data_IF_440173880234
#
_entry.id   IF_440173880234
#
_cell.length_a   1.000
_cell.length_b   1.000
_cell.length_c   1.000
_cell.angle_alpha   90.00
_cell.angle_beta   90.00
_cell.angle_gamma   90.00
#
_symmetry.space_group_name_H-M   'P 1'
#
loop_
_entity.id
_entity.type
_entity.pdbx_description
1 polymer ?
#
# COMPACT_ATOMS: atom_id res chain seq x y z
N UNK A 1 19.40 -35.71 -7.55
CA UNK A 1 19.67 -35.59 -5.69
C UNK A 1 20.15 -33.61 -6.31
N UNK A 2 18.98 -32.76 -5.98
CA UNK A 2 19.17 -31.60 -5.68
C UNK A 2 20.34 -31.31 -4.63
N UNK A 3 21.21 -30.28 -5.62
CA UNK A 3 22.01 -29.33 -4.68
C UNK A 3 22.20 -29.06 -3.16
N UNK A 4 22.94 -29.24 -2.22
CA UNK A 4 22.17 -28.75 -0.73
C UNK A 4 22.56 -27.02 -0.60
N UNK A 5 21.94 -26.29 0.07
CA UNK A 5 22.22 -25.02 0.49
C UNK A 5 23.65 -24.70 0.66
N UNK A 6 23.67 -25.86 1.95
CA UNK A 6 25.42 -25.53 2.40
C UNK A 6 26.22 -25.68 1.00
N UNK A 7 26.33 -26.35 0.10
CA UNK A 7 27.00 -26.85 -1.34
C UNK A 7 26.65 -25.47 -1.99
N UNK A 8 25.87 -24.66 -2.03
CA UNK A 8 25.31 -23.65 -2.67
C UNK A 8 25.97 -22.42 -2.36
N UNK A 9 25.85 -22.50 -0.81
CA UNK A 9 26.88 -21.00 0.27
C UNK A 9 28.34 -21.16 -0.41
N UNK A 10 28.50 -22.85 -0.04
CA UNK A 10 30.35 -22.38 -0.43
C UNK A 10 30.44 -22.42 -1.63
N UNK A 11 29.84 -23.04 -2.35
CA UNK A 11 29.98 -22.78 -4.13
C UNK A 11 30.10 -20.87 -4.47
N UNK A 12 28.93 -20.13 -3.86
CA UNK A 12 29.45 -18.92 -3.85
C UNK A 12 30.41 -18.43 -3.27
N UNK A 13 31.18 -18.46 -1.73
CA UNK A 13 31.87 -18.51 -0.92
C UNK A 13 33.27 -18.57 -2.06
N UNK A 14 33.52 -19.44 -2.37
CA UNK A 14 34.81 -20.61 -3.05
C UNK A 14 34.65 -19.41 -4.23
N UNK A 15 34.18 -19.36 -5.32
CA UNK A 15 34.02 -18.95 -6.69
C UNK A 15 33.81 -17.70 -6.98
N UNK A 16 33.01 -16.92 -5.35
CA UNK A 16 31.81 -15.41 -6.14
C UNK A 16 31.04 -15.77 -7.51
N UNK A 17 30.88 -16.88 -8.08
CA UNK A 17 30.04 -16.81 -8.93
C UNK A 17 28.31 -16.66 -8.83
N UNK A 18 27.87 -15.92 -9.10
CA UNK A 18 26.27 -15.21 -9.27
C UNK A 18 25.57 -16.55 -9.48
N UNK A 19 25.66 -17.86 -10.14
CA UNK A 19 24.88 -18.29 -10.82
C UNK A 19 24.40 -19.16 -9.00
N UNK A 20 25.06 -19.53 -8.24
CA UNK A 20 25.36 -20.04 -6.91
C UNK A 20 24.40 -19.10 -6.01
N UNK A 21 24.42 -18.04 -5.92
CA UNK A 21 23.47 -17.21 -5.26
C UNK A 21 22.49 -16.98 -5.89
N UNK A 22 21.83 -16.94 -7.55
CA UNK A 22 20.49 -17.16 -8.50
C UNK A 22 19.95 -18.25 -7.55
N UNK A 23 20.60 -19.60 -7.67
CA UNK A 23 19.95 -21.01 -7.37
C UNK A 23 19.57 -20.23 -5.75
N UNK A 24 20.03 -19.94 -5.21
CA UNK A 24 19.85 -20.10 -3.40
C UNK A 24 18.27 -18.43 -2.91
N UNK A 25 18.68 -17.69 -4.21
CA UNK A 25 17.36 -16.71 -3.67
C UNK A 25 16.22 -17.40 -4.43
N UNK A 26 16.13 -18.44 -5.91
CA UNK A 26 15.14 -19.27 -5.86
C UNK A 26 14.27 -19.70 -5.21
N UNK A 27 15.48 -20.58 -4.48
CA UNK A 27 15.00 -21.29 -3.53
C UNK A 27 14.75 -20.86 -2.11
N UNK A 28 14.48 -19.49 -1.63
CA UNK A 28 14.80 -18.61 -0.53
C UNK A 28 13.12 -17.79 -1.06
N UNK A 29 13.13 -17.34 -2.35
CA UNK A 29 12.37 -16.84 -2.66
C UNK A 29 10.49 -17.19 -2.32
N UNK A 30 10.00 -18.07 -1.74
CA UNK A 30 8.90 -18.38 -1.47
C UNK A 30 9.27 -17.21 0.16
N UNK A 31 9.62 -17.49 0.93
CA UNK A 31 10.10 -16.85 2.12
C UNK A 31 10.42 -15.67 1.99
N UNK A 32 11.35 -14.77 1.45
CA UNK A 32 11.28 -13.45 0.52
C UNK A 32 9.68 -12.93 0.08
N UNK A 33 9.35 -13.95 -0.67
CA UNK A 33 7.78 -13.11 -1.00
C UNK A 33 6.69 -13.07 0.21
N UNK A 34 6.72 -14.28 1.08
CA UNK A 34 5.26 -14.25 2.13
C UNK A 34 6.21 -13.42 2.90
N UNK A 35 7.09 -12.73 4.00
CA UNK A 35 7.38 -11.75 4.24
C UNK A 35 7.09 -10.44 3.63
N UNK A 36 7.46 -10.35 1.98
CA UNK A 36 7.29 -9.07 1.30
C UNK A 36 6.22 -8.47 1.25
N UNK A 37 4.96 -9.47 1.74
CA UNK A 37 3.88 -9.35 1.33
C UNK A 37 3.00 -8.95 3.08
N UNK A 38 3.29 -8.72 4.23
CA UNK A 38 3.31 -8.82 4.94
C UNK A 38 3.84 -7.46 6.09
N UNK A 39 4.60 -6.78 4.84
CA UNK A 39 4.84 -5.06 5.08
C UNK A 39 4.32 -4.02 4.31
N UNK A 40 3.05 -4.04 4.77
CA UNK A 40 1.70 -2.87 3.73
C UNK A 40 2.58 -1.78 4.03
N UNK A 41 3.17 -1.52 4.65
CA UNK A 41 3.46 0.26 4.36
C UNK A 41 5.04 0.41 3.67
N UNK A 42 5.63 -0.34 3.12
CA UNK A 42 6.29 -0.75 1.90
C UNK A 42 5.90 -1.19 0.92
N UNK A 43 6.70 -0.58 -0.59
CA UNK A 43 5.86 -1.23 -1.84
C UNK A 43 6.44 -2.74 -1.69
N UNK A 44 5.78 -3.15 -2.86
CA UNK A 44 5.92 -4.95 -2.66
C UNK A 44 7.39 -5.25 -3.14
N UNK A 45 7.48 -4.62 -4.22
CA UNK A 45 8.88 -4.18 -5.08
C UNK A 45 10.22 -3.86 -4.16
N UNK A 46 10.11 -3.06 -3.13
CA UNK A 46 11.18 -2.32 -2.48
C UNK A 46 11.44 -3.86 -1.52
N UNK A 47 10.50 -4.19 -0.81
CA UNK A 47 10.64 -5.28 0.05
C UNK A 47 11.00 -5.93 -0.70
N UNK A 48 10.62 -7.11 -1.39
CA UNK A 48 11.23 -8.25 -2.16
C UNK A 48 13.06 -7.63 -2.28
N UNK A 49 13.73 -6.29 -3.10
CA UNK A 49 14.76 -5.66 -2.99
C UNK A 49 15.33 -5.99 -1.63
N UNK A 50 15.16 -5.35 -0.35
CA UNK A 50 15.28 -5.73 0.99
C UNK A 50 15.93 -6.86 1.56
N UNK A 51 14.69 -7.59 1.34
CA UNK A 51 14.40 -8.78 1.59
C UNK A 51 15.35 -9.82 0.93
N UNK A 52 16.04 -9.74 -0.45
CA UNK A 52 16.97 -10.36 -1.24
C UNK A 52 18.26 -10.13 -0.93
N UNK A 53 18.24 -8.43 -0.79
CA UNK A 53 19.45 -8.03 -0.22
C UNK A 53 20.29 -8.58 1.53
N UNK A 54 19.06 -8.81 2.34
CA UNK A 54 19.24 -9.87 3.79
C UNK A 54 19.50 -11.26 3.59
N UNK A 55 19.31 -11.72 2.08
CA UNK A 55 19.68 -13.22 1.41
C UNK A 55 21.28 -12.61 1.10
N UNK A 56 21.28 -11.92 0.96
CA UNK A 56 22.70 -11.74 -0.47
C UNK A 56 23.50 -11.13 1.24
N UNK A 57 23.17 -10.35 1.85
CA UNK A 57 24.30 -10.36 3.26
C UNK A 57 24.50 -11.58 4.14
N UNK A 58 23.35 -12.36 4.21
CA UNK A 58 23.63 -13.63 5.28
C UNK A 58 24.32 -14.65 4.72
N UNK A 59 24.64 -15.22 3.09
CA UNK A 59 25.25 -15.94 2.57
C UNK A 59 26.53 -15.31 2.54
N UNK A 60 27.18 -14.08 2.26
CA UNK A 60 28.31 -13.56 2.67
C UNK A 60 28.78 -13.74 4.36
N UNK A 61 27.77 -13.20 4.97
CA UNK A 61 28.57 -13.19 6.56
C UNK A 61 28.42 -14.67 7.34
N UNK A 62 28.19 -15.18 6.97
CA UNK A 62 27.94 -16.74 7.25
C UNK A 62 29.18 -17.25 7.76
N UNK A 63 29.40 -17.84 9.35
CA UNK A 63 30.89 -18.17 9.83
C UNK A 63 31.09 -19.65 9.26
N UNK A 64 30.07 -20.44 8.85
CA UNK A 64 30.31 -22.01 8.13
C UNK A 64 28.93 -22.56 7.69
N UNK A 65 29.87 -23.14 6.36
CA UNK A 65 28.78 -23.30 5.59
C UNK A 65 28.86 -24.92 5.33
N UNK A 66 29.12 -25.64 6.39
CA UNK A 66 29.51 -27.05 6.97
C UNK A 66 28.28 -28.12 7.29
N UNK A 67 27.23 -27.27 8.30
CA UNK A 67 26.19 -27.89 8.64
C UNK A 67 24.86 -27.13 7.35
N UNK A 68 24.24 -28.07 6.85
CA UNK A 68 23.14 -27.77 5.90
C UNK A 68 21.80 -27.21 6.64
N UNK A 69 21.56 -27.71 8.26
CA UNK A 69 20.63 -27.02 8.58
C UNK A 69 20.90 -25.50 9.18
N UNK A 70 22.35 -25.76 9.72
CA UNK A 70 22.87 -24.36 10.15
C UNK A 70 22.51 -23.04 8.92
N UNK A 71 23.43 -23.81 8.27
CA UNK A 71 23.14 -22.62 6.57
C UNK A 71 21.16 -22.06 6.67
N UNK A 72 20.35 -22.93 6.51
CA UNK A 72 19.25 -22.57 6.60
C UNK A 72 18.68 -22.24 7.60
N UNK A 73 18.63 -22.36 8.97
CA UNK A 73 18.80 -21.56 9.92
C UNK A 73 19.01 -20.19 10.20
N UNK A 74 20.49 -19.98 9.30
CA UNK A 74 20.98 -18.65 9.59
C UNK A 74 20.17 -17.74 9.03
N UNK A 75 20.42 -18.21 7.21
CA UNK A 75 19.56 -17.40 6.70
C UNK A 75 17.81 -16.76 7.01
N UNK A 76 17.29 -18.15 7.15
CA UNK A 76 15.81 -18.39 7.65
C UNK A 76 16.31 -16.75 8.77
N UNK A 77 16.53 -16.98 9.73
CA UNK A 77 17.00 -16.05 10.41
C UNK A 77 17.03 -14.59 9.73
N UNK A 78 18.35 -14.42 9.51
CA UNK A 78 18.83 -13.45 9.11
C UNK A 78 17.66 -12.35 8.08
N UNK A 79 16.62 -12.93 7.02
CA UNK A 79 15.32 -12.62 6.39
C UNK A 79 14.74 -12.16 7.67
N UNK A 80 14.29 -13.06 8.13
CA UNK A 80 13.39 -12.84 9.44
C UNK A 80 13.56 -11.60 9.99
N UNK A 81 14.96 -11.07 10.53
CA UNK A 81 15.62 -9.92 11.16
C UNK A 81 15.58 -9.30 11.04
N UNK A 82 15.72 -9.10 9.49
CA UNK A 82 15.15 -7.83 8.27
C UNK A 82 13.86 -8.09 8.15
N UNK A 83 13.21 -8.39 7.55
CA UNK A 83 11.60 -7.93 8.35
C UNK A 83 11.21 -7.68 9.09
N UNK A 84 11.81 -8.00 10.53
CA UNK A 84 11.33 -6.98 11.83
C UNK A 84 11.73 -5.89 11.62
N UNK A 85 12.85 -5.53 11.66
CA UNK A 85 13.53 -4.09 11.25
C UNK A 85 13.06 -3.29 10.41
N UNK A 86 12.40 -3.74 9.01
CA UNK A 86 11.33 -3.11 8.44
C UNK A 86 10.13 -3.05 8.64
N UNK A 87 9.42 -3.62 9.11
CA UNK A 87 8.37 -3.86 10.20
C UNK A 87 8.25 -2.66 11.16
N UNK A 88 9.16 -2.44 11.78
CA UNK A 88 9.10 -1.58 12.87
C UNK A 88 9.41 -0.55 12.46
N UNK A 89 9.91 0.26 11.83
CA UNK A 89 10.61 1.20 11.22
C UNK A 89 9.44 2.00 10.08
N UNK A 90 8.63 0.97 9.54
CA UNK A 90 7.38 1.56 9.03
C UNK A 90 6.09 1.69 9.63
N UNK A 91 6.01 1.02 11.03
CA UNK A 91 5.03 1.54 11.95
C UNK A 91 5.42 3.25 12.68
N UNK A 92 6.85 2.72 13.13
CA UNK A 92 7.49 4.57 13.35
C UNK A 92 7.18 5.29 12.62
N UNK A 93 7.05 5.42 11.73
CA UNK A 93 7.76 6.57 9.76
C UNK A 93 5.98 6.80 9.83
N UNK A 94 4.81 5.62 10.55
CA UNK A 94 3.44 5.84 10.61
C UNK A 94 2.87 6.90 11.54
N UNK A 95 3.44 6.33 12.71
CA UNK A 95 3.28 7.00 13.95
C UNK A 95 3.63 8.23 13.55
N UNK A 96 4.71 9.06 13.27
CA UNK A 96 5.41 10.02 13.14
C UNK A 96 4.73 11.02 12.23
N UNK A 97 4.57 10.22 11.24
CA UNK A 97 3.40 10.79 9.71
C UNK A 97 2.11 11.62 10.52
N UNK A 98 1.54 10.38 10.97
CA UNK A 98 -0.02 11.00 12.09
C UNK A 98 0.35 11.79 13.15
N UNK A 99 1.41 12.10 13.73
CA UNK A 99 1.49 13.48 14.18
C UNK A 99 2.14 14.58 13.78
N UNK A 100 2.55 14.56 12.37
CA UNK A 100 2.94 15.82 11.62
C UNK A 100 1.70 16.39 11.27
N UNK A 101 2.12 17.50 11.45
CA UNK A 101 1.11 18.63 10.51
C UNK A 101 1.45 18.53 9.09
N UNK A 102 0.48 18.62 7.86
CA UNK A 102 0.80 18.23 6.75
C UNK A 102 1.60 19.82 6.22
N UNK A 103 3.02 19.82 6.06
CA UNK A 103 3.13 21.10 5.10
C UNK A 103 2.45 21.48 4.17
N UNK A 104 1.29 21.79 3.78
CA UNK A 104 0.42 22.25 2.56
C UNK A 104 1.65 23.38 1.81
N UNK A 105 2.77 22.94 1.41
CA UNK A 105 3.29 23.11 0.55
C UNK A 105 2.80 22.93 -0.76
N UNK A 106 1.68 23.91 -1.40
CA UNK A 106 1.52 24.29 -2.42
C UNK A 106 2.45 24.67 -3.60
N UNK A 107 2.22 23.05 -4.24
CA UNK A 107 3.49 23.38 -5.58
C UNK A 107 2.36 22.18 -6.35
N UNK A 108 2.19 22.64 -7.36
CA UNK A 108 1.26 21.57 -8.02
C UNK A 108 2.01 20.79 -9.20
N UNK A 109 2.43 19.65 -8.80
CA UNK A 109 3.10 18.69 -8.81
C UNK A 109 2.15 17.10 -9.22
N UNK A 110 1.08 16.77 -10.34
CA UNK A 110 0.73 15.82 -10.81
C UNK A 110 1.38 14.98 -10.97
N UNK A 111 0.83 14.33 -9.57
CA UNK A 111 1.70 13.13 -9.31
C UNK A 111 0.45 11.90 -9.81
N UNK A 112 0.63 11.57 -11.15
CA UNK A 112 -0.14 10.80 -12.01
C UNK A 112 0.56 9.00 -10.62
N UNK A 113 -0.77 8.79 -9.99
CA UNK A 113 -0.54 7.46 -9.61
C UNK A 113 -1.68 6.74 -9.97
N UNK A 114 -1.17 5.91 -10.90
CA UNK A 114 -1.73 4.80 -12.15
C UNK A 114 -2.75 3.57 -11.51
N UNK A 115 -2.97 3.69 -10.50
CA UNK A 115 -3.76 3.10 -9.62
C UNK A 115 -5.30 3.18 -9.13
N UNK A 116 -6.47 3.12 -9.90
CA UNK A 116 -7.72 3.06 -9.63
C UNK A 116 -8.21 4.72 -10.73
N UNK A 117 -7.70 5.12 -11.48
CA UNK A 117 -8.09 6.16 -12.74
C UNK A 117 -9.29 5.87 -13.47
N UNK A 118 -10.16 4.66 -13.17
CA UNK A 118 -11.56 4.37 -13.38
C UNK A 118 -12.60 4.96 -12.74
N UNK A 119 -12.58 5.44 -11.98
CA UNK A 119 -13.12 5.91 -10.63
C UNK A 119 -13.71 7.48 -10.03
N UNK A 120 -12.24 7.79 -11.01
CA UNK A 120 -12.04 9.35 -10.54
C UNK A 120 -13.34 10.39 -11.74
N UNK A 121 -14.28 10.70 -10.92
CA UNK A 121 -15.10 11.86 -11.42
C UNK A 121 -14.33 12.70 -11.27
N UNK A 122 -13.92 13.60 -12.82
CA UNK A 122 -13.17 14.31 -13.03
C UNK A 122 -13.49 15.51 -12.47
N UNK A 123 -13.19 16.61 -11.89
CA UNK A 123 -13.73 17.77 -11.24
C UNK A 123 -14.37 18.75 -12.61
N UNK A 124 -14.45 18.29 -13.82
CA UNK A 124 -15.00 19.14 -14.45
C UNK A 124 -16.45 18.16 -15.06
N UNK A 125 -16.48 16.99 -14.70
CA UNK A 125 -17.67 16.26 -14.81
C UNK A 125 -18.58 16.83 -13.49
N UNK A 126 -18.07 16.77 -12.07
CA UNK A 126 -18.98 16.89 -11.11
C UNK A 126 -19.13 18.44 -11.31
N UNK A 127 -18.29 19.69 -12.11
CA UNK A 127 -18.80 20.54 -12.37
C UNK A 127 -20.41 20.39 -13.44
N UNK A 128 -19.99 19.54 -14.32
CA UNK A 128 -21.28 19.49 -15.09
C UNK A 128 -22.22 18.87 -14.73
N UNK A 129 -22.38 17.96 -13.92
CA UNK A 129 -23.04 17.28 -12.87
C UNK A 129 -24.01 18.06 -12.20
N UNK A 130 -23.22 18.92 -11.63
CA UNK A 130 -23.50 20.33 -10.57
C UNK A 130 -24.53 21.33 -11.53
N UNK A 131 -23.77 21.71 -12.57
CA UNK A 131 -24.66 22.52 -13.61
C UNK A 131 -25.59 21.98 -13.74
N UNK A 132 -26.10 20.98 -14.02
CA UNK A 132 -27.69 20.53 -14.52
C UNK A 132 -28.80 20.15 -13.14
N UNK A 133 -28.32 20.75 -12.36
CA UNK A 133 -28.81 21.05 -10.54
C UNK A 133 -29.46 21.77 -10.06
N UNK A 134 -30.72 21.89 -10.22
CA UNK A 134 -31.73 23.40 -9.80
C UNK A 134 -30.48 23.58 -7.79
N UNK A 135 -30.75 24.88 -7.53
CA UNK A 135 -29.93 25.68 -6.86
C UNK A 135 -30.20 25.37 -5.44
N UNK A 136 -31.35 24.68 -4.91
CA UNK A 136 -31.59 24.25 -3.76
C UNK A 136 -31.36 22.45 -3.33
N UNK A 137 -30.93 21.96 -4.68
CA UNK A 137 -30.37 20.39 -4.52
C UNK A 137 -29.14 20.73 -4.56
N UNK A 138 -28.31 21.86 -4.97
CA UNK A 138 -26.65 21.88 -4.98
C UNK A 138 -26.46 22.41 -3.61
N UNK A 139 -27.24 23.15 -2.99
CA UNK A 139 -27.23 23.45 -1.09
C UNK A 139 -27.42 22.16 -0.62
N UNK A 140 -28.67 20.91 -0.87
CA UNK A 140 -28.67 20.01 -0.32
C UNK A 140 -27.42 19.22 -0.24
N UNK A 141 -26.78 19.10 -1.06
CA UNK A 141 -25.85 17.85 -1.66
C UNK A 141 -24.35 18.95 -1.17
N UNK A 142 -24.44 20.14 -1.13
CA UNK A 142 -23.12 20.47 -0.61
C UNK A 142 -23.36 20.35 0.83
N UNK A 143 -24.13 20.80 1.97
CA UNK A 143 -24.38 20.08 3.40
C UNK A 143 -24.44 18.55 3.54
N UNK A 144 -25.11 17.80 2.57
CA UNK A 144 -24.66 16.15 2.98
C UNK A 144 -22.71 16.28 2.52
N UNK A 145 -22.27 16.95 2.17
CA UNK A 145 -20.72 16.63 2.05
C UNK A 145 -20.08 16.59 2.81
N UNK A 146 -20.32 17.99 3.50
CA UNK A 146 -20.28 18.50 4.86
C UNK A 146 -20.85 17.64 6.01
N UNK A 147 -21.04 16.51 5.96
CA UNK A 147 -21.70 15.28 6.83
C UNK A 147 -22.75 15.73 7.87
N UNK A 148 -23.78 16.80 7.30
CA UNK A 148 -24.97 16.91 7.82
C UNK A 148 -25.93 15.93 7.90
N UNK A 149 -26.16 15.67 8.82
CA UNK A 149 -27.84 14.32 8.62
C UNK A 149 -29.00 14.89 8.00
N UNK A 150 -29.85 14.33 7.08
CA UNK A 150 -31.12 14.82 6.61
C UNK A 150 -32.02 15.95 7.76
N UNK A 151 -31.90 15.75 8.98
CA UNK A 151 -32.84 16.42 10.13
C UNK A 151 -32.41 18.15 10.31
N UNK A 152 -30.58 17.59 10.32
CA UNK A 152 -30.14 19.41 10.16
C UNK A 152 -30.36 19.87 9.15
N UNK A 153 -30.00 19.36 7.92
CA UNK A 153 -30.33 20.02 6.64
C UNK A 153 -31.73 20.94 6.24
N UNK A 154 -32.66 19.49 7.16
CA UNK A 154 -34.16 20.33 7.24
C UNK A 154 -34.52 21.30 7.87
N UNK A 155 -34.07 21.40 9.23
CA UNK A 155 -33.86 22.69 10.50
C UNK A 155 -33.34 23.54 9.70
N UNK A 156 -32.27 23.76 8.71
CA UNK A 156 -31.32 24.21 8.08
C UNK A 156 -32.05 25.25 6.98
N UNK A 157 -32.37 24.72 6.38
CA UNK A 157 -33.30 25.18 5.03
C UNK A 157 -34.78 25.54 5.06
N UNK A 158 -35.60 25.42 6.74
CA UNK A 158 -36.67 25.20 6.99
C UNK A 158 -37.68 24.09 6.00
N UNK A 159 -37.31 23.38 5.80
CA UNK A 159 -38.29 22.32 5.04
C UNK A 159 -38.23 20.84 6.23
N UNK A 160 -38.92 20.00 5.62
CA UNK A 160 -39.58 18.63 6.17
C UNK A 160 -38.14 17.49 6.07
N UNK A 161 -38.28 17.06 6.82
CA UNK A 161 -36.99 15.36 6.45
C UNK A 161 -37.50 14.41 5.55
N UNK A 162 -39.01 14.72 5.11
CA UNK A 162 -38.95 13.80 4.17
C UNK A 162 -38.94 14.76 3.02
N UNK A 163 -39.12 15.61 2.44
CA UNK A 163 -38.32 16.56 1.62
C UNK A 163 -37.36 16.44 1.31
N UNK A 164 -36.46 16.59 1.90
CA UNK A 164 -34.70 16.34 2.08
C UNK A 164 -34.44 14.96 1.52
N UNK A 165 -35.19 13.78 2.34
CA UNK A 165 -34.97 12.47 1.85
C UNK A 165 -35.31 12.32 -0.06
N UNK A 166 -36.62 13.07 -0.08
CA UNK A 166 -36.96 12.99 -1.34
C UNK A 166 -35.75 13.56 -2.80
N UNK A 167 -35.64 14.58 -2.16
CA UNK A 167 -34.24 15.44 -3.24
C UNK A 167 -33.29 14.33 -2.76
N UNK A 168 -32.74 14.11 -1.72
CA UNK A 168 -31.78 12.83 -1.58
C UNK A 168 -31.92 11.89 -2.71
N UNK A 169 -32.86 11.50 -2.30
CA UNK A 169 -33.03 9.99 -3.63
C UNK A 169 -33.27 10.22 -5.10
N UNK A 170 -33.76 11.45 -5.26
CA UNK A 170 -33.66 12.24 -6.78
C UNK A 170 -32.41 12.40 -7.01
N UNK A 171 -31.28 12.86 -6.83
CA UNK A 171 -30.18 13.27 -6.66
C UNK A 171 -28.92 11.43 -6.96
N UNK A 172 -29.23 10.79 -6.23
CA UNK A 172 -28.78 9.61 -6.22
C UNK A 172 -29.28 8.84 -7.21
N UNK A 173 -30.48 8.76 -7.91
CA UNK A 173 -31.22 7.81 -8.62
C UNK A 173 -30.69 8.30 -9.88
N UNK A 174 -30.21 9.52 -10.33
CA UNK A 174 -30.32 9.64 -12.31
C UNK A 174 -28.83 9.20 -12.39
N UNK A 175 -28.03 8.35 -11.60
CA UNK A 175 -26.34 8.07 -11.80
C UNK A 175 -27.00 6.15 -12.36
N UNK A 176 -28.24 6.10 -12.63
CA UNK A 176 -28.74 4.69 -13.48
C UNK A 176 -28.62 4.23 -14.60
N UNK A 177 -27.91 4.21 -15.60
CA UNK A 177 -28.22 4.05 -17.07
C UNK A 177 -29.14 3.56 -17.57
N UNK A 178 -30.68 3.76 -18.18
CA UNK A 178 -31.27 3.33 -19.39
C UNK A 178 -30.43 2.92 -20.59
#
# INVERSE_FOLDING_TARGET
>A
MGTTISALVKGYLDTGEEKYFEELLERFSPLIKAYARKLYYLEYDDSLQELSLALYEAVRKIPSADDEHGCISYINRSVVNKFTKLYHNSVEIQNMQAHSVPLDDSDGHDYQHDYEADNCISLVDLENSLKSKLPIERKILSLLIQGYSNKEIAARLGYTKQYINRIKKRIWNMDSPR
#
